data_IF_963983404069
#
_entry.id   IF_963983404069
#
_cell.length_a   1.000
_cell.length_b   1.000
_cell.length_c   1.000
_cell.angle_alpha   90.00
_cell.angle_beta   90.00
_cell.angle_gamma   90.00
#
_symmetry.space_group_name_H-M   'P 1'
#
loop_
_entity.id
_entity.type
_entity.pdbx_description
1 polymer ?
#
# COMPACT_ATOMS: atom_id res chain seq x y z
N UNK A 1 35.57 -14.96 33.87
CA UNK A 1 34.14 -15.09 33.49
C UNK A 1 33.74 -13.62 32.61
N UNK A 2 34.73 -13.88 31.33
CA UNK A 2 34.16 -12.73 30.37
C UNK A 2 34.02 -13.47 29.66
N UNK A 3 33.53 -15.07 28.71
CA UNK A 3 33.98 -15.46 27.71
C UNK A 3 32.25 -15.76 27.47
N UNK A 4 31.00 -15.31 27.96
CA UNK A 4 30.06 -16.00 27.49
C UNK A 4 28.96 -15.31 26.51
N UNK A 5 29.42 -13.45 26.85
CA UNK A 5 28.54 -12.95 26.42
C UNK A 5 28.83 -12.38 25.13
N UNK A 6 30.36 -12.80 24.52
CA UNK A 6 30.85 -13.34 23.23
C UNK A 6 29.79 -14.15 22.06
N UNK A 7 29.32 -15.08 22.72
CA UNK A 7 28.67 -16.17 21.72
C UNK A 7 27.42 -15.95 21.80
N UNK A 8 26.62 -15.03 22.45
CA UNK A 8 25.24 -15.19 22.11
C UNK A 8 25.42 -13.89 21.28
N UNK A 9 25.89 -12.98 20.87
CA UNK A 9 25.86 -11.70 19.77
C UNK A 9 26.56 -12.67 18.38
N UNK A 10 27.04 -13.27 18.48
CA UNK A 10 27.14 -14.13 17.66
C UNK A 10 26.06 -14.95 16.28
N UNK A 11 25.15 -15.69 17.51
CA UNK A 11 24.51 -15.93 16.67
C UNK A 11 23.21 -15.75 16.50
N UNK A 12 23.01 -14.24 17.22
CA UNK A 12 22.02 -13.55 16.23
C UNK A 12 22.10 -13.02 15.46
N UNK A 13 23.46 -12.81 14.53
CA UNK A 13 23.96 -11.73 13.34
C UNK A 13 23.93 -12.81 12.20
N UNK A 14 24.27 -14.21 12.50
CA UNK A 14 23.91 -15.53 11.41
C UNK A 14 22.60 -15.81 10.81
N UNK A 15 21.83 -16.17 11.77
CA UNK A 15 20.73 -16.52 12.03
C UNK A 15 19.52 -15.63 10.94
N UNK A 16 19.62 -14.40 11.36
CA UNK A 16 18.85 -13.20 10.63
C UNK A 16 19.35 -13.48 9.05
N UNK A 17 20.71 -13.29 8.72
CA UNK A 17 21.26 -13.01 7.32
C UNK A 17 20.48 -14.50 6.28
N UNK A 18 20.71 -15.69 6.80
CA UNK A 18 20.68 -16.71 5.97
C UNK A 18 18.56 -16.63 5.79
N UNK A 19 17.65 -16.25 6.67
CA UNK A 19 16.16 -16.07 6.20
C UNK A 19 16.10 -15.26 5.30
N UNK A 20 16.15 -14.21 5.33
CA UNK A 20 16.44 -12.64 4.38
C UNK A 20 16.78 -12.82 3.13
N UNK A 21 18.12 -13.56 2.70
CA UNK A 21 18.22 -13.86 1.54
C UNK A 21 17.72 -14.52 0.94
N UNK A 22 16.58 -15.43 1.30
CA UNK A 22 15.41 -16.11 0.65
C UNK A 22 14.34 -15.17 0.35
N UNK A 23 14.03 -13.97 1.12
CA UNK A 23 13.05 -13.08 0.34
C UNK A 23 13.68 -12.23 -0.29
N UNK A 24 14.84 -12.03 -0.70
CA UNK A 24 15.42 -10.99 -1.75
C UNK A 24 15.98 -11.65 -3.03
N UNK A 25 16.51 -13.73 -2.70
CA UNK A 25 16.01 -14.30 -3.86
C UNK A 25 14.55 -14.00 -4.58
N UNK A 26 13.62 -14.08 -3.52
CA UNK A 26 12.00 -14.23 -4.21
C UNK A 26 11.44 -12.94 -4.76
N UNK A 27 12.16 -12.02 -4.05
CA UNK A 27 11.88 -10.39 -4.86
C UNK A 27 12.45 -10.07 -6.21
N UNK A 28 14.35 -10.71 -6.21
CA UNK A 28 15.09 -10.55 -7.54
C UNK A 28 14.33 -11.63 -8.46
N UNK A 29 13.98 -12.90 -8.46
CA UNK A 29 13.01 -13.50 -9.54
C UNK A 29 11.75 -13.11 -9.45
N UNK A 30 10.82 -12.44 -9.04
CA UNK A 30 9.34 -11.45 -9.50
C UNK A 30 9.98 -10.30 -10.40
N UNK A 31 11.44 -9.55 -9.62
CA UNK A 31 11.65 -8.28 -10.90
C UNK A 31 12.50 -8.98 -12.43
N UNK A 32 12.26 -10.48 -12.69
CA UNK A 32 13.26 -10.03 -13.84
C UNK A 32 12.38 -10.11 -14.85
N UNK A 33 11.65 -8.98 -15.34
CA UNK A 33 11.17 -8.78 -16.66
C UNK A 33 11.77 -8.58 -17.58
N UNK A 34 11.43 -9.27 -18.90
CA UNK A 34 12.22 -9.16 -20.04
C UNK A 34 12.68 -7.85 -20.15
N UNK A 35 14.18 -8.17 -21.03
CA UNK A 35 15.09 -6.66 -21.14
C UNK A 35 13.81 -5.06 -22.35
N UNK A 36 13.00 -4.82 -22.18
CA UNK A 36 12.81 -3.95 -23.03
C UNK A 36 13.57 -3.45 -23.56
N UNK A 37 13.89 -3.78 -24.66
CA UNK A 37 15.13 -3.28 -26.06
C UNK A 37 14.60 -1.92 -26.63
N UNK A 38 14.85 -0.91 -26.53
CA UNK A 38 15.09 0.42 -27.18
C UNK A 38 13.73 1.10 -26.97
N UNK A 39 13.96 1.50 -25.60
CA UNK A 39 13.29 2.65 -24.53
C UNK A 39 14.21 3.97 -24.61
N UNK A 40 14.10 4.92 -25.13
CA UNK A 40 15.32 5.97 -24.31
C UNK A 40 15.47 5.91 -22.86
N UNK A 41 16.76 6.31 -22.49
CA UNK A 41 17.25 5.71 -21.52
C UNK A 41 16.48 6.43 -19.97
N UNK A 42 15.52 8.10 -20.38
CA UNK A 42 15.28 8.97 -19.67
C UNK A 42 13.58 7.55 -19.44
N UNK A 43 13.39 6.90 -20.45
CA UNK A 43 11.70 6.50 -20.29
C UNK A 43 12.20 5.50 -18.80
N UNK A 44 13.01 4.34 -19.19
CA UNK A 44 12.73 4.02 -18.49
C UNK A 44 13.24 4.25 -16.56
N UNK A 45 14.27 5.65 -16.75
CA UNK A 45 13.95 6.35 -15.56
C UNK A 45 12.42 6.58 -15.03
N UNK A 46 11.94 6.74 -15.27
CA UNK A 46 10.33 7.25 -15.38
C UNK A 46 9.56 5.90 -14.99
N UNK A 47 9.74 4.82 -15.71
CA UNK A 47 9.70 3.81 -15.49
C UNK A 47 9.76 3.16 -13.92
N UNK A 48 11.13 3.08 -13.69
CA UNK A 48 11.79 3.19 -12.36
C UNK A 48 11.26 3.97 -11.42
N UNK A 49 10.70 5.23 -11.00
CA UNK A 49 10.17 6.00 -10.55
C UNK A 49 8.96 5.81 -10.00
N UNK A 50 7.95 5.38 -10.96
CA UNK A 50 6.90 4.38 -10.36
C UNK A 50 6.86 3.66 -10.07
N UNK A 51 7.89 2.70 -10.32
CA UNK A 51 8.20 0.95 -9.64
C UNK A 51 7.31 0.43 -10.56
N UNK A 52 7.27 0.51 -11.71
CA UNK A 52 6.64 -0.36 -12.58
C UNK A 52 6.84 -1.77 -12.75
N UNK A 53 8.38 -2.17 -12.51
CA UNK A 53 8.88 -3.26 -12.23
C UNK A 53 8.72 -4.17 -10.63
N UNK A 54 8.16 -3.26 -10.60
CA UNK A 54 7.30 -4.13 -8.42
C UNK A 54 6.14 -3.82 -8.76
N UNK A 55 5.30 -5.02 -9.42
CA UNK A 55 4.10 -4.87 -8.92
C UNK A 55 3.37 -5.41 -7.94
N UNK A 56 4.08 -6.15 -6.93
CA UNK A 56 3.23 -5.61 -5.32
C UNK A 56 3.20 -5.13 -4.86
N UNK A 57 3.45 -3.54 -5.70
CA UNK A 57 3.43 -2.19 -4.16
C UNK A 57 1.82 -1.62 -5.11
N UNK A 58 1.33 -2.01 -6.15
CA UNK A 58 0.16 -2.01 -6.35
C UNK A 58 -0.74 -2.68 -6.39
N UNK A 59 -0.44 -3.99 -6.33
CA UNK A 59 -1.35 -5.31 -6.16
C UNK A 59 -1.69 -5.01 -4.39
N UNK A 60 -0.85 -4.93 -3.74
CA UNK A 60 -1.30 -4.87 -2.41
C UNK A 60 -2.53 -3.16 -2.22
N UNK A 61 -2.37 -2.19 -2.73
CA UNK A 61 -3.32 -1.54 -2.63
C UNK A 61 -4.61 -2.06 -3.82
N UNK A 62 -4.48 -2.70 -4.67
CA UNK A 62 -5.64 -3.39 -5.54
C UNK A 62 -6.49 -4.40 -4.95
N UNK A 63 -5.91 -5.15 -4.33
CA UNK A 63 -6.68 -6.39 -3.89
C UNK A 63 -7.57 -5.70 -2.93
N UNK A 64 -7.34 -5.37 -1.64
CA UNK A 64 -8.62 -4.91 -0.43
C UNK A 64 -9.63 -3.70 -1.42
N UNK A 65 -9.00 -3.05 -2.37
CA UNK A 65 -10.02 -2.70 -2.99
C UNK A 65 -11.20 -3.27 -4.04
N UNK A 66 -10.74 -4.05 -4.80
CA UNK A 66 -11.39 -5.16 -5.97
C UNK A 66 -12.31 -6.12 -5.02
N UNK A 67 -11.53 -6.37 -3.66
CA UNK A 67 -12.90 -7.15 -2.64
C UNK A 67 -13.56 -6.35 -2.22
N UNK A 68 -13.40 -5.12 -2.04
CA UNK A 68 -14.70 -4.25 -1.08
C UNK A 68 -15.91 -4.02 -2.07
N UNK A 69 -14.96 -3.93 -3.37
CA UNK A 69 -16.02 -3.75 -4.63
C UNK A 69 -16.76 -4.70 -5.34
N UNK A 70 -16.27 -6.00 -5.32
CA UNK A 70 -16.92 -7.46 -5.10
C UNK A 70 -18.43 -7.79 -4.36
N UNK A 71 -18.03 -7.12 -3.13
CA UNK A 71 -18.83 -7.41 -1.42
C UNK A 71 -20.06 -6.36 -1.85
N UNK A 72 -19.44 -5.13 -2.37
CA UNK A 72 -20.57 -3.96 -2.79
C UNK A 72 -21.87 -4.37 -3.15
N UNK A 73 -21.03 -4.45 -4.84
CA UNK A 73 -21.55 -5.02 -5.77
C UNK A 73 -22.64 -6.48 -5.69
N UNK A 74 -22.36 -7.25 -4.37
CA UNK A 74 -22.97 -8.58 -4.09
C UNK A 74 -22.91 -9.35 -5.47
N UNK A 75 -21.59 -8.95 -6.07
CA UNK A 75 -21.27 -9.44 -7.54
C UNK A 75 -20.40 -9.42 -8.32
N UNK A 76 -20.82 -9.39 -9.28
CA UNK A 76 -20.04 -8.67 -10.41
C UNK A 76 -20.01 -7.15 -10.48
N UNK A 77 -19.40 -6.05 -10.27
CA UNK A 77 -19.44 -4.51 -10.18
C UNK A 77 -19.68 -3.63 -11.25
N UNK A 78 -19.39 -4.71 -12.87
CA UNK A 78 -19.14 -3.87 -14.15
C UNK A 78 -17.76 -3.56 -14.38
N UNK A 79 -18.11 -3.76 -15.84
CA UNK A 79 -16.50 -3.62 -15.80
C UNK A 79 -15.81 -1.95 -16.11
N UNK A 80 -16.91 -0.80 -16.16
CA UNK A 80 -16.57 0.65 -15.87
C UNK A 80 -15.98 0.39 -14.52
N UNK A 81 -16.60 -0.01 -13.69
CA UNK A 81 -16.36 0.34 -12.32
C UNK A 81 -14.77 -0.50 -11.56
N UNK A 82 -14.55 -1.59 -12.54
CA UNK A 82 -13.31 -2.34 -12.57
C UNK A 82 -12.25 -1.97 -13.40
N UNK A 83 -12.43 -1.19 -14.68
CA UNK A 83 -11.19 -0.30 -14.82
C UNK A 83 -11.21 1.16 -14.01
N UNK A 84 -11.78 1.65 -13.80
CA UNK A 84 -11.79 3.17 -12.79
C UNK A 84 -11.07 2.46 -11.55
N UNK A 85 -11.29 1.61 -10.83
CA UNK A 85 -10.83 1.23 -9.74
C UNK A 85 -9.50 0.91 -9.92
N UNK A 86 -9.33 -0.24 -10.62
CA UNK A 86 -8.09 -0.96 -11.45
C UNK A 86 -6.54 -0.01 -11.64
N UNK A 87 -7.56 1.14 -12.74
CA UNK A 87 -6.84 1.93 -13.60
C UNK A 87 -6.52 3.21 -12.62
N UNK A 88 -7.18 3.32 -11.82
CA UNK A 88 -7.04 4.25 -10.98
C UNK A 88 -5.85 4.37 -9.52
N UNK A 89 -6.13 2.93 -9.26
CA UNK A 89 -5.06 2.34 -8.34
C UNK A 89 -3.54 2.44 -8.69
N UNK A 90 -3.34 2.14 -9.71
CA UNK A 90 -2.15 1.83 -10.32
C UNK A 90 -1.67 3.43 -10.60
N UNK A 91 -2.50 4.05 -11.13
CA UNK A 91 -1.63 5.75 -11.29
C UNK A 91 -2.03 6.14 -9.99
N UNK A 92 -2.78 6.35 -9.06
CA UNK A 92 -2.19 6.83 -7.61
C UNK A 92 -1.16 6.38 -6.87
N UNK A 93 -1.25 5.17 -7.09
CA UNK A 93 0.36 4.34 -6.53
C UNK A 93 1.04 4.81 -7.13
N UNK A 94 1.74 5.13 -7.94
CA UNK A 94 2.53 5.50 -9.02
C UNK A 94 2.52 7.05 -9.14
N UNK A 95 1.75 7.82 -8.69
CA UNK A 95 1.93 9.40 -8.51
C UNK A 95 2.61 9.30 -6.77
N UNK A 96 2.06 8.34 -5.94
CA UNK A 96 2.37 8.50 -4.30
C UNK A 96 4.78 7.82 -4.41
N UNK A 97 4.57 7.00 -5.18
CA UNK A 97 5.94 7.17 -5.64
C UNK A 97 6.70 8.00 -5.83
N UNK A 98 6.12 9.25 -7.17
CA UNK A 98 6.91 10.11 -7.23
C UNK A 98 6.77 10.97 -6.21
N UNK A 99 5.88 11.37 -5.04
CA UNK A 99 5.69 12.31 -3.82
C UNK A 99 6.78 11.80 -3.57
N UNK A 100 6.66 10.72 -2.54
CA UNK A 100 7.46 9.73 -1.60
C UNK A 100 8.68 10.04 -1.84
N UNK A 101 9.45 9.68 -3.26
CA UNK A 101 10.76 9.94 -3.92
C UNK A 101 11.02 11.41 -3.55
N UNK A 102 10.10 12.09 -4.11
CA UNK A 102 10.59 13.48 -3.74
C UNK A 102 10.89 13.79 -2.45
N UNK A 103 9.95 13.99 -1.58
CA UNK A 103 10.11 13.98 -0.09
C UNK A 103 10.92 13.26 0.62
N UNK A 104 11.60 12.38 0.25
CA UNK A 104 12.62 11.64 1.21
C UNK A 104 13.49 11.95 0.69
N UNK A 105 13.87 12.17 -0.67
CA UNK A 105 14.97 12.33 -1.59
C UNK A 105 16.33 12.83 -0.83
N UNK A 106 16.63 13.76 0.35
CA UNK A 106 17.82 13.59 0.66
C UNK A 106 17.57 12.34 2.29
N UNK A 107 17.07 11.76 2.60
CA UNK A 107 16.62 10.99 3.61
C UNK A 107 17.38 9.73 3.11
N UNK A 108 16.89 9.19 1.54
CA UNK A 108 17.20 8.01 0.49
C UNK A 108 18.70 7.60 0.68
N UNK A 109 19.49 8.78 0.22
CA UNK A 109 21.00 8.69 0.14
C UNK A 109 21.81 8.01 1.04
N UNK A 110 21.14 7.97 2.40
CA UNK A 110 21.87 7.25 3.50
C UNK A 110 20.80 5.65 4.49
N UNK A 111 19.85 5.28 3.30
CA UNK A 111 19.53 4.00 3.26
C UNK A 111 19.78 3.27 1.86
N UNK A 112 20.57 2.52 2.05
CA UNK A 112 21.14 1.26 1.15
C UNK A 112 20.10 0.79 0.10
N UNK A 113 19.02 0.57 0.13
CA UNK A 113 17.59 0.28 -0.09
C UNK A 113 17.49 1.12 -1.33
N UNK A 114 17.42 2.07 -0.89
CA UNK A 114 16.77 3.41 -1.52
C UNK A 114 17.88 4.87 -2.47
N UNK A 115 19.52 4.56 -1.86
CA UNK A 115 20.77 5.16 -2.12
C UNK A 115 20.31 4.98 -3.93
N UNK A 116 19.84 4.49 -4.88
CA UNK A 116 19.96 4.06 -6.27
C UNK A 116 18.49 4.58 -7.43
N UNK A 117 17.69 5.21 -6.14
CA UNK A 117 16.61 5.74 -6.60
C UNK A 117 16.73 6.93 -7.55
N UNK A 118 16.24 7.34 -8.86
CA UNK A 118 16.16 8.00 -9.87
C UNK A 118 16.61 9.34 -9.15
N UNK A 119 15.41 9.88 -8.45
CA UNK A 119 15.59 11.41 -7.65
C UNK A 119 16.87 11.55 -6.70
N UNK A 120 17.01 10.34 -5.96
CA UNK A 120 18.06 10.42 -4.98
C UNK A 120 19.21 10.31 -5.71
N UNK A 121 19.56 9.75 -6.69
CA UNK A 121 20.59 9.96 -7.49
C UNK A 121 20.95 11.30 -8.43
N UNK A 122 20.24 12.00 -8.17
CA UNK A 122 19.85 12.97 -9.31
C UNK A 122 19.78 12.89 -11.27
N UNK A 123 19.38 11.00 -11.10
CA UNK A 123 18.82 11.20 -12.76
C UNK A 123 17.58 11.74 -12.97
N UNK A 124 16.51 11.91 -12.67
CA UNK A 124 15.78 12.55 -12.69
C UNK A 124 15.62 13.65 -11.26
N UNK A 125 14.79 14.85 -12.18
CA UNK A 125 15.00 16.01 -11.28
C UNK A 125 13.56 16.20 -9.93
N UNK A 126 13.63 16.50 -8.99
CA UNK A 126 12.55 17.30 -8.57
C UNK A 126 11.32 17.39 -8.92
N UNK A 127 11.57 18.36 -10.04
CA UNK A 127 10.95 18.84 -10.52
C UNK A 127 9.91 18.09 -11.53
N UNK A 128 10.69 16.84 -12.27
CA UNK A 128 10.35 16.11 -13.17
C UNK A 128 9.22 15.01 -12.42
N UNK A 129 9.67 15.12 -11.08
CA UNK A 129 9.50 13.55 -10.19
C UNK A 129 7.77 14.43 -9.66
N UNK A 130 7.81 15.55 -9.57
CA UNK A 130 6.65 16.17 -9.12
C UNK A 130 5.58 16.59 -10.42
N UNK A 131 5.67 17.08 -11.26
CA UNK A 131 5.40 16.80 -12.62
C UNK A 131 4.95 15.62 -13.33
N UNK A 132 5.26 14.54 -13.40
CA UNK A 132 4.69 12.93 -13.54
C UNK A 132 3.77 12.65 -12.46
N UNK A 133 4.26 13.05 -11.23
CA UNK A 133 3.38 12.52 -9.93
C UNK A 133 1.98 13.33 -10.26
N UNK A 134 1.84 14.69 -10.44
CA UNK A 134 1.00 15.30 -10.74
C UNK A 134 -0.03 14.83 -11.92
N UNK A 135 0.96 14.73 -12.93
CA UNK A 135 0.13 14.38 -14.12
C UNK A 135 -1.13 12.79 -13.80
N UNK A 136 0.03 11.63 -13.20
CA UNK A 136 -0.44 10.25 -12.88
C UNK A 136 -1.89 10.73 -11.69
N UNK A 137 -1.67 11.69 -10.84
CA UNK A 137 -2.54 12.41 -9.66
C UNK A 137 -4.18 12.62 -10.99
N UNK A 138 -3.75 13.35 -11.82
CA UNK A 138 -4.44 14.24 -12.62
C UNK A 138 -5.82 13.18 -13.24
N UNK A 139 -4.50 12.14 -14.12
CA UNK A 139 -5.12 11.07 -14.82
C UNK A 139 -6.24 9.71 -13.83
N UNK A 140 -5.95 9.57 -12.80
CA UNK A 140 -6.64 9.31 -11.63
C UNK A 140 -7.68 10.17 -11.13
N UNK A 141 -7.72 11.12 -11.05
CA UNK A 141 -8.96 11.93 -10.40
C UNK A 141 -9.96 12.52 -11.56
N UNK A 142 -9.31 12.13 -13.30
CA UNK A 142 -9.80 11.99 -14.01
C UNK A 142 -11.40 10.91 -14.09
N UNK A 143 -10.57 9.72 -14.20
CA UNK A 143 -11.10 8.60 -13.76
C UNK A 143 -12.07 8.50 -12.84
N UNK A 144 -12.26 9.16 -11.68
CA UNK A 144 -13.05 8.89 -10.91
C UNK A 144 -13.85 10.10 -10.90
N UNK A 145 -13.44 11.03 -11.59
CA UNK A 145 -15.05 11.94 -12.39
C UNK A 145 -15.75 10.86 -12.69
N UNK A 146 -15.90 9.95 -13.64
CA UNK A 146 -16.45 9.29 -14.10
C UNK A 146 -17.44 8.14 -13.28
N UNK A 147 -17.05 8.60 -11.87
CA UNK A 147 -18.23 8.08 -10.69
C UNK A 147 -18.77 8.80 -10.27
N UNK A 148 -19.40 8.57 -8.89
CA UNK A 148 -20.38 9.36 -8.44
C UNK A 148 -19.60 10.30 -7.16
N UNK A 149 -20.55 11.51 -6.99
CA UNK A 149 -20.36 13.12 -5.96
C UNK A 149 -19.61 12.52 -4.75
N UNK A 150 -19.97 11.38 -4.50
CA UNK A 150 -19.77 10.54 -2.77
C UNK A 150 -18.39 9.93 -2.71
N UNK A 151 -17.94 9.33 -4.17
CA UNK A 151 -16.78 8.47 -4.34
C UNK A 151 -15.85 9.56 -4.90
N UNK A 152 -16.10 10.45 -5.61
CA UNK A 152 -15.25 11.75 -5.92
C UNK A 152 -14.70 12.88 -4.08
N UNK A 153 -15.86 12.52 -3.58
CA UNK A 153 -15.28 13.00 -1.89
C UNK A 153 -14.62 12.41 -1.23
N UNK A 154 -14.42 10.73 -1.31
CA UNK A 154 -13.86 9.74 -0.69
C UNK A 154 -12.23 10.29 -1.68
N UNK A 155 -12.22 10.52 -2.60
CA UNK A 155 -10.77 10.35 -3.34
C UNK A 155 -9.72 11.59 -2.64
N UNK A 156 -10.38 12.35 -2.99
CA UNK A 156 -9.99 13.71 -1.84
C UNK A 156 -9.42 13.63 -0.27
N UNK A 157 -10.40 12.70 0.45
CA UNK A 157 -9.89 12.39 1.88
C UNK A 157 -8.86 11.06 1.29
N UNK A 158 -8.28 10.34 0.65
CA UNK A 158 -7.82 9.79 0.11
C UNK A 158 -6.41 10.61 -0.28
N UNK A 159 -6.50 11.12 -0.87
CA UNK A 159 -5.18 12.41 -1.59
C UNK A 159 -4.48 12.36 0.00
N UNK A 160 -5.65 13.46 0.61
CA UNK A 160 -4.85 14.27 1.76
C UNK A 160 -4.01 13.14 2.92
N UNK A 161 -4.86 11.90 2.96
CA UNK A 161 -4.26 10.82 3.75
C UNK A 161 -3.03 10.57 3.33
N UNK A 162 -2.91 10.48 1.91
CA UNK A 162 -1.49 9.70 0.98
C UNK A 162 -0.58 10.92 1.20
N UNK A 163 -0.63 12.49 1.26
CA UNK A 163 0.14 13.62 1.23
C UNK A 163 0.34 13.57 2.52
N UNK A 164 0.11 13.18 3.73
CA UNK A 164 0.29 13.65 5.10
C UNK A 164 0.97 12.28 5.52
N UNK A 165 0.83 10.99 4.57
CA UNK A 165 2.27 9.96 5.06
C UNK A 165 3.58 10.27 4.75
N UNK A 166 3.99 10.43 4.09
CA UNK A 166 5.40 10.98 3.98
C UNK A 166 5.75 11.66 5.50
N UNK A 167 5.04 12.64 5.64
CA UNK A 167 5.47 13.25 6.92
C UNK A 167 5.31 12.32 8.45
N UNK A 168 3.98 11.68 8.58
CA UNK A 168 3.99 11.10 9.57
C UNK A 168 5.73 10.34 10.09
N UNK A 169 6.17 9.86 9.29
CA UNK A 169 7.44 8.93 9.65
C UNK A 169 8.23 9.83 10.51
N UNK A 170 8.10 11.18 10.57
CA UNK A 170 9.25 12.04 11.13
C UNK A 170 8.19 12.88 12.36
N UNK A 171 7.00 12.25 12.65
CA UNK A 171 5.87 12.78 13.77
C UNK A 171 5.56 11.81 14.79
N UNK A 172 5.16 10.70 14.12
CA UNK A 172 4.71 9.83 15.22
C UNK A 172 5.65 8.01 15.28
N UNK A 173 5.39 7.95 15.90
CA UNK A 173 6.33 6.48 16.44
C UNK A 173 6.05 5.19 15.72
N UNK A 174 4.35 5.08 14.66
CA UNK A 174 4.35 4.09 14.37
C UNK A 174 3.64 4.54 12.92
N UNK A 175 4.38 4.98 11.87
CA UNK A 175 3.70 5.80 10.30
C UNK A 175 2.81 4.47 9.91
N UNK A 176 3.17 3.19 9.89
CA UNK A 176 2.50 2.62 9.22
C UNK A 176 1.06 2.22 9.51
N UNK A 177 0.39 2.76 10.68
CA UNK A 177 -0.42 2.78 11.33
C UNK A 177 -1.36 3.88 10.31
N UNK A 178 -0.75 5.17 9.87
CA UNK A 178 -1.37 6.05 8.61
C UNK A 178 -1.09 5.50 7.54
N UNK A 179 -0.29 4.92 6.80
CA UNK A 179 0.28 3.97 5.59
C UNK A 179 -1.05 3.24 5.63
N UNK A 180 -1.63 2.13 6.67
CA UNK A 180 -2.73 1.16 6.59
C UNK A 180 -3.81 1.89 6.36
N UNK A 181 -4.30 3.23 6.71
CA UNK A 181 -5.45 3.79 6.38
C UNK A 181 -5.41 4.47 5.21
N UNK A 182 -4.09 4.98 4.37
CA UNK A 182 -4.00 5.26 3.05
C UNK A 182 -4.23 4.46 2.54
N UNK A 183 -3.80 3.23 2.71
CA UNK A 183 -4.07 1.83 1.57
C UNK A 183 -5.54 1.11 1.50
N UNK A 184 -6.46 1.41 2.39
CA UNK A 184 -7.80 1.37 3.10
C UNK A 184 -9.10 2.04 1.90
N UNK A 185 -8.34 3.51 1.79
CA UNK A 185 -9.11 4.16 1.25
C UNK A 185 -10.01 3.98 0.20
N UNK A 186 -9.51 3.14 -0.81
CA UNK A 186 -10.62 1.98 -1.78
C UNK A 186 -11.72 1.73 -1.00
N UNK A 187 -11.49 1.30 -0.06
CA UNK A 187 -12.75 0.46 0.11
C UNK A 187 -13.91 1.19 0.22
N UNK A 188 -14.09 2.80 1.18
CA UNK A 188 -15.03 3.03 1.52
C UNK A 188 -15.73 3.56 -0.26
N UNK A 189 -14.81 4.21 -0.85
CA UNK A 189 -14.85 4.64 -2.41
C UNK A 189 -15.51 3.26 -3.35
N UNK A 190 -15.52 1.85 -2.80
CA UNK A 190 -16.06 0.92 -3.58
C UNK A 190 -18.21 1.03 -3.06
N UNK A 191 -17.95 1.17 -1.79
CA UNK A 191 -18.85 1.04 -1.62
C UNK A 191 -19.90 2.04 -1.46
N UNK A 192 -19.59 3.52 -1.92
CA UNK A 192 -20.15 4.33 -2.10
C UNK A 192 -20.71 4.85 -3.65
N UNK A 193 -19.77 4.40 -4.50
CA UNK A 193 -20.15 4.10 -5.67
C UNK A 193 -21.52 3.27 -6.15
N UNK A 194 -21.50 1.95 -5.23
CA UNK A 194 -23.06 1.41 -5.90
C UNK A 194 -23.96 1.89 -5.54
N UNK A 195 -24.15 2.38 -3.66
CA UNK A 195 -25.20 2.87 -3.23
C UNK A 195 -25.89 4.24 -4.28
N UNK A 196 -24.84 4.75 -4.61
CA UNK A 196 -25.38 6.22 -5.55
C UNK A 196 -25.81 5.77 -6.57
N UNK A 197 -26.28 4.98 -6.96
CA UNK A 197 -26.36 4.80 -8.29
C UNK A 197 -28.21 3.91 -8.21
N UNK A 198 -28.61 3.82 -7.46
CA UNK A 198 -30.47 3.91 -6.84
C UNK A 198 -30.64 5.09 -7.17
N UNK A 199 -32.11 5.00 -7.58
CA UNK A 199 -33.67 6.00 -7.41
C UNK A 199 -33.39 7.02 -6.03
N UNK A 200 -33.57 6.35 -5.23
CA UNK A 200 -33.26 7.02 -3.62
C UNK A 200 -32.32 7.77 -3.69
N UNK A 201 -31.34 8.09 -4.46
CA UNK A 201 -30.12 8.94 -4.06
C UNK A 201 -30.55 9.92 -4.79
N UNK A 202 -31.50 10.56 -5.41
CA UNK A 202 -31.61 11.66 -5.63
C UNK A 202 -32.41 12.80 -4.68
N UNK A 203 -31.61 14.14 -4.54
CA UNK A 203 -31.83 14.41 -3.43
C UNK A 203 -31.39 14.55 -1.64
N UNK A 204 -30.91 13.52 -1.73
CA UNK A 204 -29.83 13.17 -0.68
C UNK A 204 -28.45 14.15 -0.88
N UNK A 205 -28.30 14.66 0.40
CA UNK A 205 -26.61 15.33 -0.09
C UNK A 205 -25.42 15.00 -0.57
N UNK A 206 -24.30 15.24 -1.22
CA UNK A 206 -23.27 14.56 -1.35
C UNK A 206 -22.54 13.76 0.13
N UNK A 207 -22.63 14.55 0.90
CA UNK A 207 -22.50 14.51 2.40
C UNK A 207 -22.86 12.94 2.82
N UNK A 208 -24.31 12.64 3.15
CA UNK A 208 -25.22 11.90 3.39
C UNK A 208 -24.70 10.57 2.68
N UNK A 209 -24.56 10.89 1.41
CA UNK A 209 -24.30 9.46 0.56
C UNK A 209 -22.89 8.87 1.48
N UNK A 210 -22.10 9.87 1.35
CA UNK A 210 -20.46 9.58 1.60
C UNK A 210 -20.41 9.06 2.60
N UNK A 211 -21.20 9.21 3.54
CA UNK A 211 -21.47 8.94 5.14
C UNK A 211 -21.81 7.53 5.40
N UNK A 212 -23.04 7.10 4.73
CA UNK A 212 -24.28 6.18 4.43
C UNK A 212 -23.22 4.89 4.11
N UNK A 213 -22.65 4.02 5.06
CA UNK A 213 -21.44 3.46 5.11
C UNK A 213 -22.25 2.30 5.39
N UNK A 214 -22.26 1.25 5.32
CA UNK A 214 -22.27 -0.23 5.85
C UNK A 214 -21.75 -0.50 6.92
N UNK A 215 -22.23 -1.52 8.09
CA UNK A 215 -21.16 -1.48 9.08
C UNK A 215 -19.49 -2.79 8.59
N UNK A 216 -19.82 -3.30 7.12
CA UNK A 216 -19.14 -4.49 6.47
C UNK A 216 -17.75 -3.34 6.44
N UNK A 217 -17.85 -1.95 5.79
CA UNK A 217 -16.90 -1.44 5.47
C UNK A 217 -16.00 -1.21 6.76
N UNK A 218 -16.56 -0.46 7.84
CA UNK A 218 -15.54 -0.88 8.57
C UNK A 218 -14.37 -1.75 9.13
N UNK A 219 -15.38 -3.18 9.11
CA UNK A 219 -14.35 -4.21 9.47
C UNK A 219 -13.86 -4.61 8.28
N UNK A 220 -13.86 -4.21 6.81
CA UNK A 220 -12.64 -4.43 5.99
C UNK A 220 -11.66 -3.52 6.29
N UNK A 221 -12.15 -2.16 6.52
CA UNK A 221 -11.05 -1.53 6.58
C UNK A 221 -9.97 -1.69 7.78
N UNK A 222 -10.64 -2.57 8.82
CA UNK A 222 -9.64 -2.64 10.22
C UNK A 222 -9.30 -3.82 9.54
N UNK A 223 -9.43 -4.86 8.83
CA UNK A 223 -9.19 -6.05 8.28
C UNK A 223 -7.86 -5.54 7.45
N UNK A 224 -8.15 -5.14 6.72
CA UNK A 224 -6.71 -3.98 5.65
C UNK A 224 -5.80 -3.45 6.37
N UNK A 225 -6.35 -2.95 7.37
CA UNK A 225 -5.40 -1.91 8.62
C UNK A 225 -4.33 -3.07 8.81
N UNK A 226 -4.50 -3.46 9.49
CA UNK A 226 -3.87 -5.06 10.35
C UNK A 226 -3.22 -5.66 9.14
N UNK A 227 -3.44 -5.65 8.09
CA UNK A 227 -2.69 -6.57 6.80
C UNK A 227 -1.66 -5.54 6.33
N UNK A 228 -2.06 -4.13 6.49
CA UNK A 228 -0.84 -2.90 5.93
C UNK A 228 -0.11 -2.91 6.96
N UNK A 229 -0.35 -3.04 8.32
CA UNK A 229 0.51 -2.62 9.29
C UNK A 229 1.48 -4.19 9.75
N UNK A 230 1.35 -5.10 9.35
CA UNK A 230 2.09 -6.44 9.14
C UNK A 230 2.74 -6.50 7.98
N UNK A 231 2.90 -6.14 6.90
CA UNK A 231 3.71 -6.48 5.85
C UNK A 231 4.73 -5.07 6.05
N UNK A 232 4.10 -3.55 6.34
CA UNK A 232 4.90 -2.51 6.04
C UNK A 232 6.14 -2.56 7.57
N UNK A 233 5.63 -3.57 8.31
CA UNK A 233 6.32 -3.80 9.58
C UNK A 233 7.51 -4.48 9.09
N UNK A 234 7.03 -5.65 8.08
CA UNK A 234 7.93 -6.61 7.69
C UNK A 234 9.06 -5.57 6.86
N UNK A 235 8.95 -4.65 5.62
CA UNK A 235 9.68 -3.66 5.51
C UNK A 235 10.61 -3.14 6.02
N UNK A 236 9.85 -2.41 7.03
CA UNK A 236 10.69 -1.71 8.10
C UNK A 236 11.74 -2.34 9.26
N UNK A 237 11.26 -3.52 9.04
CA UNK A 237 12.84 -4.69 9.26
C UNK A 237 13.24 -4.79 8.67
N UNK A 238 13.40 -4.83 7.76
CA UNK A 238 14.77 -4.59 6.48
C UNK A 238 15.48 -3.53 6.92
N UNK A 239 15.04 -2.57 6.83
CA UNK A 239 15.31 -0.83 7.05
C UNK A 239 16.31 -0.54 8.27
N UNK A 240 15.45 -1.47 9.49
CA UNK A 240 15.99 -0.81 11.08
C UNK A 240 17.15 -0.17 11.30
N UNK A 241 18.23 -1.09 10.67
CA UNK A 241 19.71 -0.13 11.21
C UNK A 241 19.50 1.02 10.71
N UNK A 242 19.44 1.18 9.26
CA UNK A 242 19.69 2.56 8.49
C UNK A 242 18.61 3.49 8.96
N UNK A 243 17.44 3.32 9.48
CA UNK A 243 16.34 4.17 10.28
C UNK A 243 16.96 4.65 11.61
N UNK A 244 17.61 3.78 12.27
CA UNK A 244 17.85 3.85 13.55
C UNK A 244 19.02 5.14 13.24
N UNK A 245 20.00 4.90 12.33
CA UNK A 245 21.14 5.68 12.03
C UNK A 245 20.70 7.30 11.99
N UNK A 246 19.56 7.52 11.10
CA UNK A 246 19.32 8.65 10.53
C UNK A 246 17.86 9.08 11.19
N UNK A 247 17.75 8.71 12.57
CA UNK A 247 16.61 8.94 13.39
C UNK A 247 15.14 9.39 12.92
N UNK A 248 14.33 8.10 11.97
CA UNK A 248 13.32 7.58 11.78
C UNK A 248 12.74 6.68 12.62
N UNK A 249 11.22 7.35 12.81
CA UNK A 249 10.33 6.38 14.05
C UNK A 249 10.15 5.45 13.16
N UNK A 250 9.59 4.01 13.22
CA UNK A 250 9.20 2.66 12.68
C UNK A 250 8.49 2.24 13.20
N UNK A 251 7.57 1.25 12.70
CA UNK A 251 6.77 0.08 13.96
C UNK A 251 7.69 -0.99 13.95
N UNK A 252 8.87 -1.31 13.17
CA UNK A 252 9.95 -1.96 13.95
C UNK A 252 10.61 -1.50 14.45
N UNK A 253 11.13 -0.46 14.79
CA UNK A 253 11.30 0.12 15.88
C UNK A 253 11.32 0.30 17.44
N UNK A 254 9.89 0.60 17.19
CA UNK A 254 8.88 0.91 18.51
C UNK A 254 8.41 -0.45 18.66
N UNK A 255 7.88 -1.48 18.26
CA UNK A 255 7.30 -2.69 18.72
C UNK A 255 9.10 -3.56 19.33
N UNK A 256 10.36 -3.41 18.72
CA UNK A 256 11.83 -3.86 19.54
C UNK A 256 11.41 -5.64 19.21
N UNK A 257 11.64 -6.31 20.32
CA UNK A 257 11.50 -7.61 20.05
C UNK A 257 10.09 -8.50 19.99
N UNK A 258 9.51 -7.71 20.39
CA UNK A 258 7.99 -7.75 19.51
C UNK A 258 7.34 -8.31 18.22
N UNK A 259 8.14 -7.32 17.49
CA UNK A 259 8.28 -6.94 15.68
C UNK A 259 7.46 -8.26 15.08
N UNK A 260 8.22 -9.37 15.70
CA UNK A 260 7.68 -10.82 14.62
C UNK A 260 6.39 -11.34 15.45
N UNK A 261 6.17 -11.31 16.53
CA UNK A 261 4.97 -11.58 17.43
C UNK A 261 3.38 -10.47 16.75
N UNK A 262 4.40 -9.17 16.49
CA UNK A 262 2.72 -8.06 16.18
C UNK A 262 2.66 -8.76 15.01
N UNK A 263 3.68 -8.74 13.93
CA UNK A 263 3.27 -9.29 12.56
C UNK A 263 2.76 -10.43 12.42
N UNK A 264 2.96 -11.25 12.80
CA UNK A 264 2.13 -12.55 13.15
C UNK A 264 0.61 -12.65 13.48
N UNK A 265 0.53 -11.92 14.80
CA UNK A 265 -0.43 -11.30 15.43
C UNK A 265 -1.79 -10.23 14.21
N UNK A 266 -1.24 -9.65 13.81
CA UNK A 266 -1.65 -8.81 13.21
C UNK A 266 -2.01 -9.36 11.55
N UNK A 267 -1.56 -10.62 11.03
CA UNK A 267 -1.94 -11.22 9.98
C UNK A 267 -2.90 -12.13 10.51
N UNK A 268 -2.85 -12.89 11.77
CA UNK A 268 -3.78 -13.68 12.25
C UNK A 268 -5.39 -12.94 12.44
N UNK A 269 -5.33 -11.38 12.68
CA UNK A 269 -6.43 -11.05 12.97
C UNK A 269 -6.58 -10.24 11.44
N UNK A 270 -6.12 -10.26 10.40
CA UNK A 270 -6.68 -9.88 9.32
C UNK A 270 -7.44 -11.03 8.99
N UNK A 271 -6.77 -11.82 8.79
CA UNK A 271 -7.72 -13.05 8.26
C UNK A 271 -8.84 -13.81 8.84
N UNK A 272 -8.54 -13.70 10.26
CA UNK A 272 -9.73 -13.80 11.27
C UNK A 272 -11.24 -13.20 11.07
N UNK A 273 -10.89 -11.51 10.98
CA UNK A 273 -11.84 -10.20 10.76
C UNK A 273 -12.38 -10.74 8.82
N UNK A 274 -11.46 -10.94 7.92
CA UNK A 274 -12.01 -11.21 6.73
C UNK A 274 -12.66 -12.46 6.41
N UNK A 275 -12.13 -13.30 6.84
CA UNK A 275 -13.14 -14.58 7.25
C UNK A 275 -14.35 -14.24 7.58
N UNK A 276 -14.61 -13.51 9.08
CA UNK A 276 -15.93 -13.30 9.22
C UNK A 276 -17.02 -12.66 8.32
N UNK A 277 -15.90 -11.28 8.14
CA UNK A 277 -17.24 -10.75 7.27
C UNK A 277 -17.37 -11.24 5.72
N UNK A 278 -16.87 -11.90 5.28
CA UNK A 278 -17.02 -13.15 3.82
C UNK A 278 -18.07 -14.05 4.21
N UNK A 279 -18.23 -14.37 5.95
CA UNK A 279 -18.72 -15.44 5.76
C UNK A 279 -18.03 -16.94 5.13
N UNK A 280 -17.42 -17.01 4.88
CA UNK A 280 -16.05 -18.18 4.18
C UNK A 280 -17.24 -19.48 4.77
N UNK A 281 -16.93 -19.95 6.04
CA UNK A 281 -18.02 -20.85 6.23
C UNK A 281 -18.88 -21.33 5.95
N UNK A 282 -20.36 -20.77 5.14
CA UNK A 282 -21.13 -20.77 4.36
C UNK A 282 -20.72 -20.76 3.23
N UNK A 283 -19.99 -21.03 2.12
CA UNK A 283 -19.95 -20.95 0.28
C UNK A 283 -18.55 -21.06 0.17
N UNK A 284 -18.28 -22.06 -0.53
CA UNK A 284 -17.50 -22.60 -1.41
C UNK A 284 -16.51 -21.57 -2.57
N UNK A 285 -17.41 -20.88 -3.36
CA UNK A 285 -16.89 -19.48 -4.14
C UNK A 285 -16.56 -18.24 -3.36
N UNK A 286 -16.63 -17.80 -2.24
CA UNK A 286 -16.33 -17.06 -1.36
C UNK A 286 -14.71 -17.30 -1.00
N UNK A 287 -14.51 -19.05 -0.63
CA UNK A 287 -13.34 -19.11 -0.65
C UNK A 287 -12.30 -18.82 -1.30
N UNK A 288 -12.90 -19.82 -2.35
CA UNK A 288 -11.69 -19.35 -3.71
C UNK A 288 -11.78 -18.38 -3.70
N UNK A 289 -12.21 -17.36 -3.86
CA UNK A 289 -12.27 -15.68 -3.77
C UNK A 289 -11.19 -15.45 -3.20
N UNK A 290 -11.17 -15.95 -1.78
CA UNK A 290 -10.32 -15.28 -1.06
C UNK A 290 -9.12 -16.01 -1.15
N UNK A 291 -8.69 -17.20 -1.35
CA UNK A 291 -7.61 -18.17 -1.38
C UNK A 291 -6.59 -17.06 -3.00
N UNK A 292 -7.62 -16.75 -3.66
CA UNK A 292 -6.85 -16.58 -5.36
C UNK A 292 -6.44 -14.97 -4.99
N UNK A 293 -7.44 -14.43 -4.34
CA UNK A 293 -6.65 -12.73 -3.18
C UNK A 293 -5.60 -12.82 -2.60
N UNK A 294 -4.95 -14.17 -2.06
CA UNK A 294 -4.00 -13.98 -1.13
C UNK A 294 -2.85 -14.66 -2.36
N UNK A 295 -2.68 -15.65 -2.99
CA UNK A 295 -2.25 -15.81 -3.67
C UNK A 295 -1.04 -14.82 -4.84
#
# INVERSE_FOLDING_TARGET
SQSGAGMASKLYTTGGYQRFALCDQFMRVAGRGAPVTHMPQKIHLYFDLIRWNRPAGWLLLLWPTLIALWVAADGFPGWHLLLVFTAGTVLTRSAGCCVNDVADADFDKHVQRTANRPITTGRVSKKEGVSLGAALALLAFALVLTTTAATVLWSVAALAVAVVYPFAKRAIAMPQAVLGLAFSMGIPMAFVVDNAAGPDSIGVGVWAQALDLPPVVGWLLLANWFWVVAYDTVYAMVDRDDDLRIGIQTSAITLGRFDVAAVAASYALHLVLLAWQLNIWSSTPKLVALLVGMC
#
